data_IF_867512789950
#
_entry.id   IF_867512789950
#
_cell.length_a   1.000
_cell.length_b   1.000
_cell.length_c   1.000
_cell.angle_alpha   90.00
_cell.angle_beta   90.00
_cell.angle_gamma   90.00
#
_symmetry.space_group_name_H-M   'P 1'
#
loop_
_entity.id
_entity.type
_entity.pdbx_description
1 polymer ?
#
# COMPACT_ATOMS: atom_id res chain seq x y z
N UNK A 1 -17.72 -16.10 0.43
CA UNK A 1 -17.10 -17.03 1.10
C UNK A 1 -16.31 -17.99 1.07
N UNK A 2 -14.92 -17.65 1.10
CA UNK A 2 -13.57 -18.64 0.90
C UNK A 2 -13.69 -19.76 1.66
N UNK A 3 -13.46 -20.69 1.77
CA UNK A 3 -13.00 -21.84 2.45
C UNK A 3 -12.03 -22.64 2.75
N UNK A 4 -11.38 -22.23 3.76
CA UNK A 4 -10.31 -23.04 4.60
C UNK A 4 -10.42 -24.40 4.56
N UNK A 5 -9.89 -25.55 4.01
CA UNK A 5 -9.57 -26.59 4.61
C UNK A 5 -9.43 -27.09 5.76
N UNK A 6 -9.81 -27.62 6.54
CA UNK A 6 -10.20 -28.77 7.71
C UNK A 6 -7.75 -28.57 7.90
N UNK A 7 -7.60 -27.94 8.94
CA UNK A 7 -5.81 -28.40 9.09
C UNK A 7 -6.02 -29.58 10.10
N UNK A 8 -5.59 -30.97 9.33
CA UNK A 8 -5.55 -32.00 9.57
C UNK A 8 -4.04 -32.21 9.48
N UNK A 9 -3.08 -32.77 10.50
CA UNK A 9 -1.92 -32.84 10.85
C UNK A 9 -1.40 -33.38 9.62
N UNK A 10 -2.09 -34.32 8.50
CA UNK A 10 -1.25 -34.66 7.09
C UNK A 10 -1.24 -33.65 6.17
N UNK A 11 -2.48 -32.58 6.16
CA UNK A 11 -2.25 -31.28 6.05
C UNK A 11 -1.15 -30.10 6.03
N UNK A 12 -1.36 -30.17 7.38
CA UNK A 12 0.02 -29.57 8.19
C UNK A 12 1.42 -30.04 7.54
N UNK A 13 1.68 -31.56 7.87
CA UNK A 13 3.00 -32.13 7.34
C UNK A 13 3.08 -32.05 5.79
N UNK A 14 2.23 -32.15 4.97
CA UNK A 14 2.07 -32.11 3.23
C UNK A 14 2.96 -30.44 2.99
N UNK A 15 2.09 -29.27 3.64
CA UNK A 15 2.48 -27.88 3.84
C UNK A 15 3.77 -27.92 4.14
N UNK A 16 4.63 -28.18 5.04
CA UNK A 16 5.48 -28.14 5.91
C UNK A 16 6.76 -28.57 5.02
N UNK A 17 6.54 -30.11 3.95
CA UNK A 17 7.50 -30.79 2.84
C UNK A 17 7.24 -30.04 1.76
N UNK A 18 6.15 -28.96 1.55
CA UNK A 18 5.99 -28.06 0.29
C UNK A 18 6.84 -27.14 0.39
N UNK A 19 7.10 -26.49 1.72
CA UNK A 19 7.31 -25.42 2.11
C UNK A 19 8.92 -25.65 2.72
N UNK A 20 9.96 -26.49 2.28
CA UNK A 20 11.27 -26.92 3.09
C UNK A 20 11.46 -27.72 4.14
N UNK A 21 10.51 -27.94 4.32
CA UNK A 21 10.72 -29.00 6.18
C UNK A 21 9.88 -28.30 7.40
N UNK A 22 9.16 -26.92 6.75
CA UNK A 22 8.79 -25.82 7.81
C UNK A 22 7.69 -26.78 8.98
N UNK A 23 8.28 -26.56 10.20
CA UNK A 23 6.74 -26.89 11.12
C UNK A 23 5.45 -25.90 11.14
N UNK A 24 4.69 -26.33 10.72
CA UNK A 24 3.03 -25.01 11.02
C UNK A 24 2.40 -25.80 12.85
N UNK A 25 3.13 -26.58 13.52
CA UNK A 25 1.96 -27.25 14.33
C UNK A 25 1.98 -26.45 15.38
N UNK A 26 2.50 -25.24 15.27
CA UNK A 26 2.57 -24.50 16.40
C UNK A 26 0.83 -23.46 16.75
N UNK A 27 0.12 -23.32 17.63
CA UNK A 27 -1.06 -23.23 18.04
C UNK A 27 -1.11 -21.62 17.28
N UNK A 28 -0.81 -21.15 17.37
CA UNK A 28 -0.82 -19.49 16.71
C UNK A 28 -0.58 -19.73 15.41
N UNK A 29 0.21 -20.53 14.42
CA UNK A 29 0.77 -20.40 13.34
C UNK A 29 -0.93 -21.02 12.53
N UNK A 30 -1.50 -22.54 13.38
CA UNK A 30 -2.85 -22.78 13.03
C UNK A 30 -4.02 -22.24 12.74
N UNK A 31 -4.16 -21.73 14.16
CA UNK A 31 -4.72 -20.54 14.25
C UNK A 31 -4.81 -19.10 13.05
N UNK A 32 -3.72 -18.35 12.81
CA UNK A 32 -3.54 -17.83 11.86
C UNK A 32 -4.10 -18.71 10.38
N UNK A 33 -3.52 -19.67 10.06
CA UNK A 33 -3.82 -20.42 8.82
C UNK A 33 -5.58 -20.51 8.39
N UNK A 34 -6.03 -21.36 9.72
CA UNK A 34 -7.54 -21.15 9.74
C UNK A 34 -8.59 -20.30 9.58
N UNK A 35 -8.21 -19.18 9.70
CA UNK A 35 -8.60 -18.03 9.80
C UNK A 35 -9.47 -17.54 8.65
N UNK A 36 -10.09 -17.16 8.53
CA UNK A 36 -10.71 -16.46 7.42
C UNK A 36 -11.86 -15.28 7.57
N UNK A 37 -11.58 -14.20 8.57
CA UNK A 37 -11.68 -13.17 9.54
C UNK A 37 -10.41 -12.44 9.10
N UNK A 38 -10.92 -11.12 9.19
CA UNK A 38 -10.09 -10.12 9.84
C UNK A 38 -9.44 -10.20 10.96
N UNK A 39 -7.78 -9.97 10.91
CA UNK A 39 -6.92 -10.26 12.23
C UNK A 39 -5.54 -9.52 12.04
N UNK A 40 -4.94 -8.84 13.10
CA UNK A 40 -4.30 -8.67 13.29
C UNK A 40 -2.74 -9.41 13.92
N UNK A 41 -2.11 -9.83 13.06
CA UNK A 41 -0.62 -10.74 13.62
C UNK A 41 0.36 -10.12 14.01
N UNK A 42 0.74 -10.24 15.03
CA UNK A 42 2.26 -9.80 15.47
C UNK A 42 3.39 -10.80 15.14
N UNK A 43 4.16 -10.60 14.92
CA UNK A 43 5.65 -11.91 14.58
C UNK A 43 6.77 -11.48 15.00
N UNK A 44 8.22 -11.95 15.45
CA UNK A 44 9.27 -10.84 16.23
C UNK A 44 10.13 -11.11 14.40
N UNK A 45 11.26 -10.42 14.08
CA UNK A 45 11.83 -10.94 13.01
C UNK A 45 12.18 -12.04 13.31
N UNK A 46 12.76 -12.58 11.76
CA UNK A 46 13.33 -14.31 11.53
C UNK A 46 12.45 -15.42 12.11
N UNK A 47 11.20 -15.39 12.45
CA UNK A 47 9.85 -16.08 12.90
C UNK A 47 9.36 -16.89 11.92
N UNK A 48 9.45 -16.12 10.05
CA UNK A 48 8.98 -16.91 8.97
C UNK A 48 7.68 -16.55 8.72
N UNK A 49 7.50 -15.32 9.20
CA UNK A 49 6.20 -14.78 8.67
C UNK A 49 5.90 -14.61 6.61
N UNK A 50 6.95 -14.31 6.24
CA UNK A 50 6.68 -14.85 4.73
C UNK A 50 6.23 -16.23 4.63
N UNK A 51 6.86 -17.57 5.22
CA UNK A 51 6.57 -18.66 5.10
C UNK A 51 5.38 -18.44 5.66
N UNK A 52 4.71 -18.15 6.87
CA UNK A 52 3.74 -18.38 7.17
C UNK A 52 2.53 -17.56 5.88
N UNK A 53 2.72 -16.68 5.66
CA UNK A 53 1.73 -16.12 4.39
C UNK A 53 1.72 -17.08 3.30
N UNK A 54 3.02 -17.39 2.77
CA UNK A 54 3.04 -18.53 1.61
C UNK A 54 2.18 -19.65 2.10
N UNK A 55 2.10 -20.60 3.48
CA UNK A 55 1.41 -21.82 3.53
C UNK A 55 0.18 -21.57 3.90
N UNK A 56 -0.32 -20.38 4.11
CA UNK A 56 -1.79 -19.76 4.05
C UNK A 56 -2.02 -19.83 2.46
N UNK A 57 -1.52 -19.11 1.49
CA UNK A 57 -1.65 -18.84 0.25
C UNK A 57 -1.41 -20.28 -0.86
N UNK A 58 -0.98 -20.98 -0.22
CA UNK A 58 -0.94 -22.62 -0.40
C UNK A 58 -1.91 -23.50 -0.35
N UNK A 59 -2.33 -23.36 0.98
CA UNK A 59 -3.66 -23.85 1.83
C UNK A 59 -4.82 -22.95 0.78
N UNK A 60 -4.93 -21.91 0.69
CA UNK A 60 -6.04 -21.49 -0.12
C UNK A 60 -6.04 -22.06 -1.07
N UNK A 61 -4.93 -22.03 -2.36
CA UNK A 61 -4.92 -22.12 -3.44
C UNK A 61 -5.85 -23.76 -4.02
N UNK A 62 -5.73 -24.67 -2.71
CA UNK A 62 -6.16 -25.99 -2.94
C UNK A 62 -7.70 -25.83 -2.92
N UNK A 63 -8.45 -24.94 -2.31
CA UNK A 63 -9.70 -24.73 -2.42
C UNK A 63 -10.70 -23.75 -3.06
N UNK A 64 -9.69 -22.51 -3.60
CA UNK A 64 -10.30 -21.55 -4.68
C UNK A 64 -10.82 -21.71 -5.61
N UNK A 65 -12.07 -22.14 -5.44
CA UNK A 65 -12.96 -21.95 -6.78
C UNK A 65 -13.44 -21.07 -7.15
N UNK A 66 -13.58 -19.52 -7.06
CA UNK A 66 -14.17 -18.70 -7.33
C UNK A 66 -13.58 -17.74 -8.76
N UNK A 67 -13.82 -17.79 -9.91
CA UNK A 67 -13.45 -17.22 -11.17
C UNK A 67 -13.40 -15.56 -11.24
N UNK A 68 -14.21 -15.27 -10.20
CA UNK A 68 -14.39 -13.49 -10.33
C UNK A 68 -13.30 -12.55 -8.86
N UNK A 69 -13.63 -13.95 -7.84
CA UNK A 69 -12.91 -13.39 -6.85
C UNK A 69 -11.66 -13.89 -5.90
N UNK A 70 -10.69 -12.75 -5.96
CA UNK A 70 -9.11 -13.37 -5.94
C UNK A 70 -8.47 -12.85 -4.08
N UNK A 71 -7.20 -13.73 -4.00
CA UNK A 71 -6.78 -13.10 -2.78
C UNK A 71 -5.83 -12.15 -3.31
N UNK A 72 -6.06 -11.11 -2.03
CA UNK A 72 -4.91 -9.45 -2.41
C UNK A 72 -3.81 -9.41 -1.89
N UNK A 73 -2.70 -9.86 -1.94
CA UNK A 73 -1.46 -9.79 -1.17
C UNK A 73 -0.81 -8.43 -1.52
N UNK A 74 -0.88 -7.16 -0.44
CA UNK A 74 -0.62 -6.13 -0.83
C UNK A 74 1.55 -6.35 0.33
N UNK A 75 1.84 -5.93 0.13
CA UNK A 75 3.63 -5.71 0.89
C UNK A 75 4.07 -3.94 0.53
N UNK A 76 5.02 -3.48 1.40
CA UNK A 76 5.11 -2.20 1.48
C UNK A 76 6.55 -1.76 0.49
N UNK A 77 7.05 -3.00 0.33
CA UNK A 77 8.56 -2.61 -1.07
C UNK A 77 8.43 -3.72 -1.75
N UNK A 78 8.78 -3.28 -3.02
CA UNK A 78 9.03 -4.19 -4.17
C UNK A 78 9.60 -5.47 -3.86
N UNK A 79 10.75 -5.62 -2.80
CA UNK A 79 11.83 -6.32 -2.21
C UNK A 79 10.99 -7.72 -1.90
N UNK A 80 10.16 -7.25 -0.49
CA UNK A 80 9.22 -8.01 -0.33
C UNK A 80 8.18 -8.78 -1.16
N UNK A 81 7.32 -7.38 -1.79
CA UNK A 81 6.87 -8.24 -2.86
C UNK A 81 7.32 -9.16 -3.70
N UNK A 82 8.53 -9.29 -3.89
CA UNK A 82 9.18 -10.57 -5.04
C UNK A 82 9.42 -11.74 -3.79
N UNK A 83 9.92 -11.39 -2.83
CA UNK A 83 9.94 -12.85 -1.98
C UNK A 83 8.74 -13.50 -1.73
N UNK A 84 7.76 -12.81 -1.54
CA UNK A 84 6.43 -13.20 -1.21
C UNK A 84 6.24 -14.10 -3.12
N UNK A 85 6.70 -13.31 -4.11
CA UNK A 85 6.29 -14.01 -5.00
C UNK A 85 7.19 -15.24 -5.44
N UNK A 86 8.36 -15.19 -5.57
CA UNK A 86 9.11 -16.35 -5.84
C UNK A 86 8.91 -17.22 -4.37
N UNK A 87 8.22 -17.39 -3.11
CA UNK A 87 8.07 -18.34 -2.60
C UNK A 87 6.80 -19.45 -3.14
N UNK A 88 5.51 -17.88 -3.45
CA UNK A 88 4.55 -18.87 -4.00
C UNK A 88 4.68 -19.39 -5.46
N UNK A 89 5.57 -19.18 -6.72
CA UNK A 89 6.00 -19.17 -7.44
C UNK A 89 6.92 -21.01 -7.64
N UNK A 90 7.16 -21.30 -6.76
CA UNK A 90 7.67 -22.18 -6.18
C UNK A 90 6.57 -23.44 -5.66
N UNK A 91 5.97 -23.43 -5.85
CA UNK A 91 4.55 -23.95 -5.09
C UNK A 91 3.94 -24.59 -6.35
N UNK A 92 3.64 -25.71 -6.48
CA UNK A 92 3.10 -25.90 -7.59
C UNK A 92 1.41 -25.89 -7.18
N UNK A 93 0.62 -25.72 -6.62
CA UNK A 93 -0.92 -25.29 -6.19
C UNK A 93 -0.56 -23.52 -6.40
N UNK A 94 -0.07 -23.00 -5.74
CA UNK A 94 -0.02 -21.83 -5.54
C UNK A 94 0.07 -20.96 -6.27
N UNK A 95 0.95 -21.22 -7.23
CA UNK A 95 1.24 -20.31 -8.47
C UNK A 95 0.18 -20.02 -8.96
N UNK A 96 -0.80 -20.81 -9.04
CA UNK A 96 -2.35 -19.92 -10.01
C UNK A 96 -2.57 -18.75 -9.48
N UNK A 97 -2.15 -18.53 -7.99
CA UNK A 97 -2.63 -17.10 -7.37
C UNK A 97 -1.53 -15.80 -7.91
N UNK A 98 -1.04 -15.89 -8.74
CA UNK A 98 -0.46 -14.89 -9.88
C UNK A 98 -1.31 -14.65 -10.88
N UNK A 99 -2.08 -15.08 -11.28
CA UNK A 99 -2.57 -14.90 -12.59
C UNK A 99 -4.25 -14.47 -11.89
N UNK A 100 -5.29 -13.72 -12.24
CA UNK A 100 -6.14 -12.99 -12.57
C UNK A 100 -6.90 -14.19 -11.93
N UNK A 101 -7.94 -13.87 -11.21
CA UNK A 101 -8.30 -13.05 -10.09
C UNK A 101 -7.50 -12.15 -9.50
N UNK A 102 -6.47 -12.80 -8.93
CA UNK A 102 -5.31 -12.57 -7.79
C UNK A 102 -4.49 -11.26 -7.89
N UNK A 103 -4.11 -10.61 -6.53
CA UNK A 103 -3.12 -9.40 -6.87
C UNK A 103 -2.14 -9.63 -6.17
N UNK A 104 -0.66 -9.37 -6.58
CA UNK A 104 0.42 -9.93 -5.43
C UNK A 104 0.63 -8.46 -6.01
N UNK A 105 1.34 -7.84 -5.14
CA UNK A 105 1.76 -6.27 -5.28
C UNK A 105 2.26 -5.10 -3.93
N UNK A 106 2.72 -4.04 -4.57
CA UNK A 106 3.07 -3.07 -3.45
C UNK A 106 1.43 -1.90 -3.39
N UNK A 107 1.71 -1.37 -2.36
CA UNK A 107 0.29 -0.45 -2.10
C UNK A 107 0.12 0.35 -3.10
N UNK A 108 0.99 1.04 -3.65
CA UNK A 108 1.28 2.09 -4.90
C UNK A 108 0.74 0.95 -5.94
N UNK A 109 1.17 -0.15 -5.97
CA UNK A 109 0.54 -0.76 -7.73
C UNK A 109 -0.91 -0.76 -7.26
N UNK A 110 -1.52 -1.39 -6.24
CA UNK A 110 -2.85 -1.58 -5.95
C UNK A 110 -3.73 -0.54 -6.22
N UNK A 111 -3.23 0.98 -5.73
CA UNK A 111 -3.59 2.13 -5.82
C UNK A 111 -3.77 2.90 -7.56
N UNK A 112 -2.54 2.42 -8.05
CA UNK A 112 -2.71 2.84 -9.22
C UNK A 112 -3.28 1.38 -10.59
N UNK A 113 -3.23 0.62 -10.08
CA UNK A 113 -4.23 -0.48 -10.59
C UNK A 113 -5.83 -0.38 -10.53
N UNK A 114 -6.32 -0.21 -9.59
CA UNK A 114 -7.73 -0.21 -9.01
C UNK A 114 -8.31 1.04 -9.28
N UNK A 115 -7.69 2.30 -8.78
CA UNK A 115 -8.41 3.59 -8.16
C UNK A 115 -8.00 4.52 -9.33
N UNK A 116 -6.52 4.89 -9.36
CA UNK A 116 -6.00 6.16 -9.60
C UNK A 116 -5.93 5.76 -11.22
N UNK A 117 -5.72 5.24 -11.94
CA UNK A 117 -5.56 5.16 -13.21
C UNK A 117 -6.90 4.70 -13.96
N UNK A 118 -7.96 4.21 -13.70
CA UNK A 118 -9.29 4.03 -13.82
C UNK A 118 -10.11 5.44 -14.02
N UNK A 119 -9.81 5.99 -12.53
CA UNK A 119 -10.43 7.58 -12.35
C UNK A 119 -9.56 8.51 -13.44
N UNK A 120 -8.53 8.33 -13.40
CA UNK A 120 -7.78 9.35 -14.83
C UNK A 120 -8.09 9.27 -16.23
N UNK A 121 -8.25 8.06 -16.73
CA UNK A 121 -8.98 7.80 -17.81
C UNK A 121 -10.68 8.19 -17.95
N UNK A 122 -11.10 7.71 -16.54
CA UNK A 122 -12.18 8.56 -17.01
C UNK A 122 -12.74 10.12 -17.04
N UNK A 123 -11.66 11.06 -16.09
CA UNK A 123 -11.36 12.25 -16.86
C UNK A 123 -10.83 12.47 -17.97
N UNK A 124 -10.04 11.73 -18.76
CA UNK A 124 -9.66 11.69 -19.67
C UNK A 124 -8.03 12.41 -19.59
N UNK A 125 -7.62 12.18 -18.58
CA UNK A 125 -6.24 12.41 -18.91
C UNK A 125 -5.44 11.61 -18.64
N UNK A 126 -4.08 11.74 -19.27
CA UNK A 126 -3.23 10.50 -19.78
C UNK A 126 -2.33 10.68 -18.97
N UNK A 127 -1.50 9.62 -18.88
CA UNK A 127 -0.27 9.31 -17.76
C UNK A 127 1.03 8.81 -18.91
N UNK A 128 1.79 10.09 -18.87
CA UNK A 128 2.91 9.68 -19.43
C UNK A 128 3.88 9.08 -18.30
N UNK A 129 4.26 9.38 -17.24
CA UNK A 129 5.33 9.22 -16.00
C UNK A 129 4.59 9.39 -14.90
N UNK A 130 4.94 8.75 -13.82
CA UNK A 130 4.11 8.79 -12.21
C UNK A 130 5.97 8.60 -11.59
N UNK A 131 6.55 9.69 -11.66
CA UNK A 131 7.88 9.86 -10.98
C UNK A 131 8.18 11.03 -9.93
N UNK A 132 8.42 11.08 -8.57
CA UNK A 132 8.37 12.89 -7.82
C UNK A 132 9.66 13.60 -8.79
N UNK A 133 10.94 13.01 -9.01
CA UNK A 133 12.02 13.63 -9.85
C UNK A 133 12.15 14.06 -10.96
N UNK A 134 11.38 13.39 -11.27
CA UNK A 134 11.05 13.86 -13.08
C UNK A 134 9.78 15.09 -13.07
N UNK A 135 8.85 14.64 -12.13
CA UNK A 135 8.10 15.61 -11.44
C UNK A 135 8.59 17.20 -11.54
N UNK A 136 9.63 16.81 -10.46
CA UNK A 136 10.54 17.83 -9.45
C UNK A 136 10.99 18.60 -10.96
N UNK A 137 11.65 18.06 -11.81
CA UNK A 137 12.66 18.63 -12.78
C UNK A 137 12.08 19.26 -13.53
N UNK A 138 10.96 18.57 -14.08
CA UNK A 138 9.85 19.35 -15.15
C UNK A 138 9.36 20.42 -14.52
N UNK A 139 8.86 20.69 -13.69
CA UNK A 139 8.38 21.63 -12.48
C UNK A 139 9.23 22.66 -12.56
N UNK A 140 10.38 22.33 -12.29
CA UNK A 140 11.56 23.86 -11.98
C UNK A 140 12.00 24.07 -13.52
N UNK A 141 11.86 23.26 -14.54
CA UNK A 141 12.05 23.17 -15.88
C UNK A 141 10.82 24.42 -16.32
N UNK A 142 9.67 24.69 -15.91
CA UNK A 142 8.46 24.95 -16.65
C UNK A 142 8.35 26.29 -15.49
N UNK A 143 8.23 26.52 -14.10
CA UNK A 143 8.01 27.33 -13.29
C UNK A 143 8.03 29.01 -14.21
N UNK A 144 9.89 29.19 -14.74
CA UNK A 144 9.87 30.81 -15.15
C UNK A 144 8.55 31.20 -15.93
N UNK A 145 7.75 30.23 -16.54
CA UNK A 145 6.85 30.66 -17.47
C UNK A 145 5.65 31.61 -17.05
N UNK A 146 5.24 31.00 -15.38
CA UNK A 146 4.59 32.15 -15.03
C UNK A 146 5.14 33.31 -14.18
N UNK A 147 4.97 34.14 -14.32
CA UNK A 147 5.52 35.54 -14.38
C UNK A 147 5.96 36.04 -13.28
N UNK A 148 4.69 35.61 -12.07
CA UNK A 148 4.69 35.46 -10.48
C UNK A 148 5.82 34.74 -10.07
N UNK A 149 5.70 33.36 -10.15
CA UNK A 149 6.41 32.44 -9.72
C UNK A 149 8.26 32.93 -9.95
N UNK A 150 8.22 33.56 -11.40
CA UNK A 150 9.75 33.71 -11.94
C UNK A 150 10.18 35.23 -11.37
N UNK A 151 9.26 35.80 -11.33
CA UNK A 151 9.34 37.57 -10.41
C UNK A 151 9.59 36.94 -8.91
N UNK A 152 9.01 36.20 -8.01
CA UNK A 152 9.52 35.76 -7.08
C UNK A 152 10.67 35.07 -6.60
N UNK A 153 10.99 34.40 -7.99
CA UNK A 153 12.08 33.10 -7.75
C UNK A 153 13.71 34.72 -7.57
N UNK A 154 13.63 35.43 -8.83
CA UNK A 154 14.29 36.66 -8.38
C UNK A 154 14.40 37.56 -7.32
N UNK A 155 13.32 37.13 -6.16
CA UNK A 155 13.95 37.59 -4.98
C UNK A 155 15.13 37.76 -4.67
N UNK A 156 15.76 38.67 -3.96
CA UNK A 156 16.98 38.81 -3.20
C UNK A 156 16.96 38.06 -2.36
N UNK A 157 16.23 37.80 -1.41
CA UNK A 157 15.96 36.87 -0.63
C UNK A 157 15.92 35.16 -0.80
N UNK A 158 17.57 35.24 -0.75
CA UNK A 158 17.37 33.62 -1.20
C UNK A 158 17.06 32.49 -0.13
N UNK A 159 16.47 33.19 1.06
CA UNK A 159 15.36 31.98 1.75
C UNK A 159 14.08 31.95 1.35
N UNK A 160 13.74 33.04 0.33
CA UNK A 160 12.37 32.68 -0.35
C UNK A 160 12.34 31.77 -1.75
N UNK A 161 13.39 32.48 -2.35
CA UNK A 161 13.72 31.42 -3.35
C UNK A 161 13.56 30.27 -3.17
N UNK A 162 14.88 29.50 -2.32
CA UNK A 162 14.28 28.02 -2.00
C UNK A 162 13.27 27.46 -1.52
N UNK A 163 12.69 28.05 -0.51
CA UNK A 163 11.20 28.05 -0.45
C UNK A 163 10.07 27.88 -1.72
N UNK A 164 10.24 28.59 -2.33
CA UNK A 164 9.02 28.73 -3.83
C UNK A 164 10.15 27.48 -4.31
N UNK A 165 10.98 27.00 -5.01
CA UNK A 165 11.43 25.62 -5.18
C UNK A 165 10.98 24.97 -5.04
N UNK A 166 10.94 24.61 -3.41
CA UNK A 166 10.44 23.42 -2.52
C UNK A 166 9.00 22.76 -2.98
N UNK A 167 8.74 24.27 -2.88
CA UNK A 167 6.89 23.89 -2.92
C UNK A 167 6.66 23.55 -4.40
N UNK A 168 7.39 23.77 -5.54
CA UNK A 168 7.35 23.55 -7.22
C UNK A 168 7.66 22.19 -6.31
N UNK A 169 8.76 22.00 -6.67
CA UNK A 169 9.65 20.35 -6.76
C UNK A 169 8.24 19.58 -6.23
N UNK A 170 7.28 19.77 -4.77
CA UNK A 170 6.84 19.17 -3.82
C UNK A 170 4.78 19.37 -4.38
N UNK A 171 4.75 19.73 -5.46
CA UNK A 171 3.32 20.45 -5.78
C UNK A 171 2.67 18.95 -5.84
N UNK A 172 1.84 18.67 -4.78
CA UNK A 172 0.89 18.12 -4.67
C UNK A 172 -0.56 18.08 -4.73
N UNK A 173 -1.26 17.38 -5.82
CA UNK A 173 -3.00 17.33 -6.24
C UNK A 173 -3.52 17.14 -4.66
N UNK A 174 -4.60 18.15 -4.81
CA UNK A 174 -5.20 18.50 -3.34
C UNK A 174 -6.84 17.49 -4.45
N UNK A 175 -7.30 16.27 -3.38
CA UNK A 175 -8.63 16.09 -3.82
C UNK A 175 -9.80 16.51 -4.39
N UNK A 176 -9.67 17.74 -3.20
CA UNK A 176 -10.40 19.27 -3.68
C UNK A 176 -10.67 19.70 -4.70
N UNK A 177 -10.10 19.10 -5.67
CA UNK A 177 -10.11 19.84 -7.22
C UNK A 177 -10.98 19.89 -7.39
N UNK A 178 -11.66 20.95 -8.49
CA UNK A 178 -13.11 21.23 -8.98
C UNK A 178 -13.22 20.82 -10.50
N UNK A 179 -11.80 21.47 -11.48
CA UNK A 179 -11.84 21.03 -12.96
C UNK A 179 -11.61 19.50 -12.93
N UNK A 180 -12.84 19.21 -13.83
CA UNK A 180 -12.51 17.81 -13.99
C UNK A 180 -12.49 17.92 -16.07
N UNK A 181 -12.22 19.01 -16.62
CA UNK A 181 -11.73 19.05 -17.99
C UNK A 181 -10.77 18.26 -18.25
N UNK A 182 -10.94 17.39 -19.19
CA UNK A 182 -9.89 16.46 -19.88
C UNK A 182 -8.62 17.44 -20.18
N UNK A 183 -8.96 18.94 -20.23
CA UNK A 183 -7.33 19.71 -20.22
C UNK A 183 -7.92 20.90 -18.81
N UNK A 184 -7.42 20.59 -17.91
CA UNK A 184 -7.69 21.28 -17.28
C UNK A 184 -6.68 22.54 -16.78
N UNK A 185 -7.36 23.65 -16.43
CA UNK A 185 -6.38 25.15 -16.48
C UNK A 185 -6.45 25.55 -15.42
N UNK A 186 -6.58 25.03 -14.05
CA UNK A 186 -6.47 25.24 -12.91
C UNK A 186 -6.23 24.10 -12.12
N UNK A 187 -5.54 23.29 -11.07
CA UNK A 187 -5.64 22.02 -10.45
C UNK A 187 -5.32 22.66 -9.20
N UNK A 188 -6.63 22.60 -7.81
CA UNK A 188 -5.73 22.94 -6.65
C UNK A 188 -5.16 21.99 -6.14
N UNK A 189 -3.73 22.30 -5.21
CA UNK A 189 -2.43 21.89 -4.78
C UNK A 189 -2.46 21.88 -3.48
N UNK A 190 -1.80 21.01 -2.69
CA UNK A 190 -2.26 20.86 -1.11
C UNK A 190 -0.85 21.87 -0.42
N UNK A 191 -1.90 22.55 0.03
CA UNK A 191 -1.11 24.06 0.91
C UNK A 191 -0.37 23.59 1.57
N UNK A 192 1.18 23.68 1.93
CA UNK A 192 2.49 23.26 2.37
C UNK A 192 2.64 24.74 3.54
N UNK A 193 3.25 24.25 4.59
CA UNK A 193 3.44 24.99 5.71
C UNK A 193 4.50 26.13 5.45
N UNK A 194 3.65 27.41 5.19
CA UNK A 194 4.15 28.82 4.21
C UNK A 194 3.65 29.48 3.58
N UNK A 195 3.46 28.01 2.58
CA UNK A 195 3.21 28.42 1.20
C UNK A 195 2.23 29.65 0.88
N UNK A 196 2.01 30.33 0.34
CA UNK A 196 0.58 31.25 -0.49
C UNK A 196 -0.50 30.11 -0.52
N UNK A 197 -1.53 30.52 0.01
CA UNK A 197 -2.67 29.95 -0.15
C UNK A 197 -3.43 30.19 -1.80
N UNK A 198 -4.75 29.28 -2.24
CA UNK A 198 -5.20 29.26 -3.59
C UNK A 198 -5.20 31.12 -3.89
N UNK A 199 -5.67 31.45 -3.12
CA UNK A 199 -6.67 32.95 -3.22
C UNK A 199 -5.61 34.06 -3.56
N UNK A 200 -4.37 33.94 -3.42
CA UNK A 200 -3.08 34.43 -3.93
C UNK A 200 -2.55 34.23 -5.21
N UNK A 201 -2.09 35.43 -6.47
CA UNK A 201 -1.55 35.20 -7.08
C UNK A 201 -0.62 34.36 -7.73
N UNK A 202 0.36 34.00 -6.55
CA UNK A 202 1.25 32.80 -6.93
C UNK A 202 0.48 31.55 -6.68
N UNK A 203 -0.87 31.50 -4.99
CA UNK A 203 -1.17 30.25 -5.13
C UNK A 203 -1.94 29.76 -6.54
N UNK A 204 -2.58 30.92 -7.09
CA UNK A 204 -3.47 30.28 -8.69
C UNK A 204 -2.63 30.17 -9.71
N UNK A 205 -1.13 30.79 -9.69
CA UNK A 205 -0.08 30.31 -10.50
C UNK A 205 0.67 28.76 -10.28
N UNK A 206 0.79 28.42 -9.31
CA UNK A 206 0.82 27.21 -8.86
C UNK A 206 0.05 25.79 -9.02
N UNK A 207 -1.54 26.30 -9.00
CA UNK A 207 -2.63 25.58 -9.36
C UNK A 207 -2.75 25.43 -11.27
N UNK A 208 -1.96 26.66 -12.02
CA UNK A 208 -2.22 26.30 -13.14
C UNK A 208 -0.76 25.61 -13.63
N UNK A 209 0.44 25.75 -12.65
CA UNK A 209 1.49 24.71 -12.84
C UNK A 209 1.00 23.23 -12.69
N UNK A 210 0.50 23.07 -12.02
CA UNK A 210 -0.17 21.88 -11.43
C UNK A 210 -0.78 21.21 -12.85
N UNK A 211 -1.95 22.08 -13.19
CA UNK A 211 -2.90 21.63 -14.13
C UNK A 211 -2.13 20.97 -15.77
N UNK A 212 -1.16 21.94 -15.68
CA UNK A 212 0.15 22.02 -17.38
C UNK A 212 0.75 20.59 -17.41
N UNK A 213 1.40 20.39 -15.82
CA UNK A 213 1.93 18.95 -15.09
C UNK A 213 0.84 17.82 -15.71
N UNK A 214 -0.25 17.77 -15.10
CA UNK A 214 -1.06 17.17 -15.45
C UNK A 214 -1.52 16.77 -17.04
N UNK A 215 -1.33 17.98 -17.55
CA UNK A 215 -1.99 18.03 -18.86
C UNK A 215 -0.40 17.02 -19.81
N UNK A 216 0.70 17.59 -19.55
CA UNK A 216 1.85 16.46 -19.89
C UNK A 216 1.64 15.12 -19.53
N UNK A 217 0.60 14.86 -18.65
CA UNK A 217 0.95 13.02 -18.32
C UNK A 217 1.66 12.85 -17.37
N UNK A 218 2.17 14.42 -16.26
CA UNK A 218 2.99 13.64 -15.16
C UNK A 218 2.77 14.21 -13.81
N UNK A 219 3.19 13.40 -13.08
CA UNK A 219 2.39 13.16 -11.57
C UNK A 219 2.91 12.67 -10.80
N UNK A 220 3.03 12.94 -9.47
CA UNK A 220 3.76 12.33 -8.40
C UNK A 220 2.99 11.26 -7.63
N UNK A 221 3.36 10.01 -6.89
CA UNK A 221 3.07 9.34 -6.21
C UNK A 221 1.70 10.01 -5.16
N UNK A 222 1.94 10.68 -4.52
CA UNK A 222 0.74 11.94 -3.83
C UNK A 222 -0.13 11.98 -4.66
N UNK A 223 -0.34 12.23 -5.84
CA UNK A 223 -1.02 12.49 -6.56
C UNK A 223 -2.14 11.44 -7.09
N UNK A 224 -1.55 10.62 -7.45
CA UNK A 224 -1.83 8.97 -7.52
C UNK A 224 -3.20 8.17 -6.16
N UNK A 225 -2.78 9.53 -4.75
CA UNK A 225 -3.59 8.34 -3.96
C UNK A 225 -4.44 9.54 -3.65
N UNK A 226 -4.49 11.24 -4.08
CA UNK A 226 -5.12 11.56 -4.03
C UNK A 226 -6.38 11.62 -5.38
N UNK A 227 -6.40 11.06 -6.41
CA UNK A 227 -6.73 11.00 -7.44
C UNK A 227 -8.01 9.80 -6.83
N UNK A 228 -7.34 8.81 -6.04
CA UNK A 228 -7.71 7.44 -6.06
C UNK A 228 -8.88 7.85 -4.40
N UNK A 229 -8.29 8.80 -3.54
CA UNK A 229 -9.44 8.99 -2.54
C UNK A 229 -10.49 9.94 -3.40
N UNK A 230 -10.49 10.84 -4.43
CA UNK A 230 -11.50 11.25 -4.87
C UNK A 230 -12.18 10.16 -5.77
N UNK A 231 -11.68 9.36 -6.04
CA UNK A 231 -12.70 8.29 -7.17
C UNK A 231 -13.32 7.96 -5.49
N UNK A 232 -13.10 7.32 -4.65
CA UNK A 232 -13.79 6.83 -3.43
C UNK A 232 -15.11 7.44 -2.88
N UNK A 233 -14.54 8.59 -3.06
CA UNK A 233 -15.50 10.08 -2.56
C UNK A 233 -16.68 9.93 -3.38
N UNK A 234 -16.63 10.35 -4.78
CA UNK A 234 -17.37 10.35 -5.77
C UNK A 234 -18.07 9.07 -6.03
N UNK A 235 -17.63 8.10 -6.16
CA UNK A 235 -18.29 6.34 -6.65
C UNK A 235 -17.68 5.26 -5.29
N UNK A 236 -18.44 5.65 -3.63
CA UNK A 236 -18.61 5.02 -3.10
C UNK A 236 -18.59 3.15 -3.36
N UNK A 237 -19.42 2.64 -4.02
CA UNK A 237 -19.78 1.20 -4.66
C UNK A 237 -18.57 0.68 -4.96
N UNK A 238 -17.40 1.69 -5.41
CA UNK A 238 -16.09 1.12 -5.63
C UNK A 238 -15.42 0.70 -4.89
N UNK A 239 -15.41 1.08 -3.43
CA UNK A 239 -14.61 -0.11 -2.10
C UNK A 239 -15.75 -1.25 -1.73
N UNK A 240 -17.23 -1.33 -2.17
CA UNK A 240 -17.68 -2.46 -2.04
C UNK A 240 -17.28 -3.34 -2.93
N UNK A 241 -17.19 -2.92 -4.65
CA UNK A 241 -16.69 -3.94 -5.65
C UNK A 241 -15.38 -4.31 -5.11
N UNK A 242 -14.30 -3.69 -4.40
CA UNK A 242 -13.33 -3.78 -4.57
C UNK A 242 -13.29 -5.13 -3.37
N UNK A 243 -14.01 -5.01 -2.16
CA UNK A 243 -14.02 -5.96 -1.07
C UNK A 243 -14.99 -7.17 -1.68
N UNK A 244 -15.70 -7.03 -2.80
CA UNK A 244 -16.40 -8.50 -3.43
C UNK A 244 -15.06 -9.02 -3.72
N UNK A 245 -15.09 -8.17 -4.84
CA UNK A 245 -13.60 -8.59 -5.71
C UNK A 245 -12.25 -9.58 -4.67
N UNK A 246 -12.09 -8.43 -3.96
CA UNK A 246 -10.83 -9.28 -2.93
C UNK A 246 -11.69 -9.86 -1.35
N UNK A 247 -12.04 -11.23 -1.16
CA UNK A 247 -13.01 -11.23 0.14
C UNK A 247 -11.77 -11.41 0.98
N UNK A 248 -10.54 -11.92 0.64
CA UNK A 248 -9.45 -11.89 1.73
C UNK A 248 -8.17 -10.91 0.67
N UNK A 249 -7.85 -9.65 1.92
CA UNK A 249 -6.90 -9.25 2.09
C UNK A 249 -5.77 -9.15 2.46
N UNK A 250 -4.32 -9.28 2.11
CA UNK A 250 -3.37 -9.32 3.06
C UNK A 250 -2.68 -8.49 3.26
N UNK A 251 -2.02 -7.39 4.00
CA UNK A 251 -1.06 -6.28 4.36
C UNK A 251 0.27 -7.24 4.77
N UNK A 252 1.57 -7.35 4.35
CA UNK A 252 2.39 -7.96 4.91
C UNK A 252 3.10 -6.70 4.96
N UNK A 253 4.04 -6.61 5.89
CA UNK A 253 5.29 -5.19 6.92
C UNK A 253 4.37 -4.46 6.65
N UNK A 254 3.01 -4.67 7.29
CA UNK A 254 1.92 -3.10 8.08
C UNK A 254 2.74 -2.13 8.73
N UNK A 255 3.47 -2.64 9.83
CA UNK A 255 4.39 -1.38 10.53
C UNK A 255 4.93 -0.35 9.38
N UNK A 256 5.68 -0.79 8.36
CA UNK A 256 5.83 -0.01 7.37
C UNK A 256 5.08 0.37 6.61
N UNK A 257 3.74 0.31 6.44
CA UNK A 257 3.08 1.01 5.81
C UNK A 257 2.40 1.97 6.52
N UNK A 258 2.68 3.33 6.32
CA UNK A 258 1.87 4.54 6.83
C UNK A 258 1.01 5.88 6.25
N UNK A 259 0.76 6.30 6.92
CA UNK A 259 0.41 7.82 6.00
C UNK A 259 -1.09 7.68 4.99
N UNK A 260 -1.09 8.07 4.25
CA UNK A 260 -2.45 8.53 3.08
C UNK A 260 -2.40 7.02 2.51
N UNK A 261 -1.70 6.28 1.98
CA UNK A 261 -1.92 4.71 1.39
C UNK A 261 -2.85 4.06 2.37
N UNK A 262 -1.77 3.78 3.75
CA UNK A 262 -2.75 3.34 4.36
C UNK A 262 -3.80 3.57 5.05
N UNK A 263 -4.43 4.32 5.26
CA UNK A 263 -5.82 4.88 5.81
C UNK A 263 -6.91 4.33 4.45
N UNK A 264 -6.17 4.67 3.24
CA UNK A 264 -7.08 4.76 1.85
C UNK A 264 -7.42 2.71 1.93
N UNK A 265 -6.06 2.01 1.95
CA UNK A 265 -6.90 0.54 2.44
C UNK A 265 -7.30 0.46 3.35
N UNK A 266 -7.45 0.76 4.67
CA UNK A 266 -8.64 0.93 5.96
C UNK A 266 -9.59 1.26 5.39
N UNK A 267 -9.43 2.31 4.61
CA UNK A 267 -11.09 3.14 4.42
C UNK A 267 -11.90 2.12 3.67
N UNK A 268 -11.31 0.99 2.46
CA UNK A 268 -11.22 0.29 1.75
C UNK A 268 -11.88 -1.07 2.72
N UNK A 269 -11.40 -1.43 3.13
CA UNK A 269 -10.73 -2.78 3.59
C UNK A 269 -11.24 -3.04 5.25
N UNK A 270 -11.27 -2.51 6.00
CA UNK A 270 -11.69 -2.33 7.59
C UNK A 270 -13.09 -2.55 7.93
N UNK A 271 -13.79 -2.72 6.68
CA UNK A 271 -15.85 -2.13 6.36
C UNK A 271 -16.05 -3.86 6.44
N UNK A 272 -16.95 -4.29 7.03
CA UNK A 272 -17.51 -5.71 6.29
C UNK A 272 -17.84 -6.05 4.99
N UNK A 273 -17.27 -7.59 4.72
CA UNK A 273 -17.32 -7.65 3.20
C UNK A 273 -15.82 -8.38 2.92
N UNK A 274 -15.01 -8.10 3.47
CA UNK A 274 -13.64 -8.36 3.24
C UNK A 274 -12.79 -9.04 4.47
N UNK A 275 -12.00 -9.98 4.44
CA UNK A 275 -10.95 -10.49 5.53
C UNK A 275 -9.74 -9.22 5.73
N UNK A 276 -9.48 -8.59 6.05
CA UNK A 276 -8.82 -7.71 6.08
C UNK A 276 -7.43 -8.08 6.90
N UNK A 277 -6.46 -8.92 6.60
CA UNK A 277 -5.69 -9.31 7.33
C UNK A 277 -4.14 -8.35 7.47
N UNK A 278 -3.16 -8.10 8.52
CA UNK A 278 -2.54 -7.18 8.74
C UNK A 278 -1.45 -8.07 9.11
N UNK A 279 -0.18 -8.69 8.83
CA UNK A 279 1.11 -9.24 8.94
C UNK A 279 2.22 -8.09 9.59
N UNK A 280 2.75 -7.84 10.64
CA UNK A 280 3.24 -7.23 10.90
C UNK A 280 4.66 -7.64 12.02
N UNK A 281 6.09 -6.42 12.36
CA UNK A 281 6.64 -6.79 13.47
C UNK A 281 6.25 -5.41 14.65
N UNK A 282 5.79 -5.65 16.01
CA UNK A 282 5.87 -4.36 16.79
C UNK A 282 7.29 -4.18 17.07
N UNK A 283 8.13 -4.94 17.14
CA UNK A 283 9.50 -4.62 17.44
C UNK A 283 10.69 -3.68 16.97
N UNK A 284 10.03 -3.62 15.64
CA UNK A 284 10.72 -2.73 14.73
C UNK A 284 10.50 -1.49 13.98
N UNK A 285 9.38 -0.81 15.45
CA UNK A 285 8.85 0.03 15.37
C UNK A 285 9.10 1.29 16.18
N UNK A 286 10.41 2.08 15.71
CA UNK A 286 10.90 3.10 16.58
C UNK A 286 9.69 4.01 16.94
N UNK A 287 9.05 4.17 17.52
CA UNK A 287 7.99 4.74 18.41
C UNK A 287 6.82 5.80 17.24
N UNK A 288 5.90 5.71 17.20
CA UNK A 288 4.85 6.93 17.55
C UNK A 288 3.64 6.31 17.49
N UNK A 289 2.47 7.08 18.66
CA UNK A 289 1.26 6.90 19.09
C UNK A 289 0.18 5.76 19.22
N UNK A 290 -0.21 6.01 20.49
CA UNK A 290 -0.72 5.56 21.64
C UNK A 290 -2.73 5.72 21.05
N UNK A 291 -3.22 4.22 21.03
CA UNK A 291 -4.32 4.09 20.38
C UNK A 291 -5.77 4.67 21.62
N UNK A 292 -6.70 5.68 21.03
CA UNK A 292 -7.91 5.86 21.46
C UNK A 292 -8.95 4.54 20.66
N UNK A 293 -9.41 3.55 21.10
CA UNK A 293 -10.61 2.99 21.03
C UNK A 293 -10.40 1.58 20.52
N UNK A 294 -11.43 0.62 21.46
CA UNK A 294 -11.72 -0.64 20.85
C UNK A 294 -10.80 -1.55 20.26
N UNK A 295 -9.73 -2.30 21.04
CA UNK A 295 -9.08 -3.75 20.44
C UNK A 295 -9.67 -4.45 20.00
N UNK A 296 -9.15 -5.42 18.57
CA UNK A 296 -9.82 -6.29 18.79
C UNK A 296 -8.50 -7.42 18.94
N UNK A 297 -8.28 -8.45 19.06
CA UNK A 297 -7.59 -9.24 20.00
C UNK A 297 -6.24 -9.31 18.81
N UNK A 298 -5.48 -9.00 19.35
CA UNK A 298 -3.98 -9.20 19.11
C UNK A 298 -3.34 -10.09 18.98
N UNK A 299 -2.98 -10.54 18.38
CA UNK A 299 -2.51 -12.66 18.11
C UNK A 299 -0.95 -12.23 18.13
N UNK A 300 -0.37 -12.75 19.33
CA UNK A 300 1.17 -13.04 19.34
C UNK A 300 1.99 -14.30 19.11
N UNK A 301 2.41 -13.78 17.50
CA UNK A 301 3.29 -15.09 17.04
C UNK A 301 4.53 -15.04 17.92
N UNK A 302 5.06 -16.65 18.89
CA UNK A 302 6.38 -16.87 19.29
C UNK A 302 6.68 -18.02 18.39
N UNK A 303 7.55 -17.89 17.34
CA UNK A 303 8.03 -18.68 16.18
C UNK A 303 9.23 -19.02 16.87
N UNK A 304 9.30 -20.54 17.16
CA UNK A 304 11.09 -21.32 17.34
C UNK A 304 11.58 -21.47 15.92
N UNK A 305 12.24 -21.14 15.03
CA UNK A 305 13.30 -21.93 14.00
C UNK A 305 13.51 -22.97 14.66
N UNK A 306 13.13 -23.89 14.18
CA UNK A 306 14.01 -25.56 14.07
C UNK A 306 15.22 -25.68 13.24
N UNK A 307 16.37 -25.79 14.01
CA UNK A 307 17.58 -26.53 13.49
C UNK A 307 18.55 -25.82 13.10
N UNK A 308 19.63 -25.74 14.10
CA UNK A 308 21.10 -26.34 13.68
C UNK A 308 21.76 -26.63 15.46
N UNK A 309 22.21 -28.29 15.44
CA UNK A 309 22.87 -28.28 16.85
C UNK A 309 24.03 -27.32 16.84
N UNK A 310 24.46 -26.81 18.34
CA UNK A 310 25.37 -26.26 18.84
C UNK A 310 25.19 -25.93 20.08
N UNK A 311 25.47 -26.83 21.60
CA UNK A 311 26.11 -26.23 22.58
C UNK A 311 24.61 -25.28 23.37
N UNK A 312 24.61 -25.53 24.64
CA UNK A 312 24.13 -25.17 26.05
C UNK A 312 25.12 -23.96 26.31
N UNK A 313 25.13 -23.06 26.70
CA UNK A 313 25.47 -22.33 27.81
C UNK A 313 23.84 -21.80 28.79
N UNK A 314 23.97 -21.82 29.76
CA UNK A 314 23.33 -21.64 30.87
C UNK A 314 24.03 -20.22 31.11
N UNK A 315 23.39 -19.33 31.76
CA UNK A 315 23.97 -17.53 32.11
C UNK A 315 22.54 -17.03 32.80
N UNK A 316 22.58 -17.53 34.46
CA UNK A 316 21.62 -16.85 35.46
C UNK A 316 22.50 -15.89 35.98
N UNK A 317 22.50 -14.45 35.80
CA UNK A 317 23.08 -13.80 36.80
C UNK A 317 21.67 -12.30 37.18
N UNK A 318 21.80 -12.45 38.38
CA UNK A 318 21.69 -10.78 38.70
C UNK A 318 20.38 -9.88 38.63
#
# INVERSE_FOLDING_TARGET
MFEILPLTPELLAELGDELGGCDFTDPSQTDFLAKATPCDVQAAPGNGKTTLLAAKLALLSRNWSTRRRGVCVISHTNAARTEVEDLIARHPTAARLMAYPHFTGTVTAFINQYLALPYLRGLGWHVRQIDDDAFAAEAMRRYPGWGVLDNLAKNKKLKLKRRLEEWISLLDLDPGFTDTDAEPRALAVRCRKGQWGAHTDCGKALESLKASMVKSGLYRYADMTALAWRALRENPALAERLRDRFPLVILDEAQDTHGDQLRLLEHVFKQDGAAFQRLGDSNQTMELHQPIGRQAPVAYLSIRAAGLAGRSQVLQVG
#
